data_IF_162744133498
#
_entry.id   IF_162744133498
#
_cell.length_a   1.000
_cell.length_b   1.000
_cell.length_c   1.000
_cell.angle_alpha   90.00
_cell.angle_beta   90.00
_cell.angle_gamma   90.00
#
_symmetry.space_group_name_H-M   'P 1'
#
loop_
_entity.id
_entity.type
_entity.pdbx_description
1 polymer ?
#
# COMPACT_ATOMS: atom_id res chain seq x y z
N UNK A 1 12.31 5.38 -20.85
CA UNK A 1 13.40 6.93 -20.85
C UNK A 1 13.52 7.70 -22.44
N UNK A 2 13.54 9.18 -21.86
CA UNK A 2 13.49 9.77 -23.35
C UNK A 2 14.99 10.13 -23.47
N UNK A 3 16.11 9.43 -24.04
CA UNK A 3 17.46 10.07 -23.91
C UNK A 3 18.48 9.21 -22.83
N UNK A 4 19.33 9.87 -22.58
CA UNK A 4 20.17 9.40 -21.56
C UNK A 4 19.82 9.93 -20.44
N UNK A 5 20.10 9.30 -19.11
CA UNK A 5 19.67 10.24 -17.91
C UNK A 5 21.11 10.95 -17.93
N UNK A 6 21.41 12.71 -17.16
CA UNK A 6 22.56 13.60 -16.93
C UNK A 6 22.71 13.40 -15.65
N UNK A 7 24.01 13.50 -15.23
CA UNK A 7 24.66 13.29 -13.64
C UNK A 7 25.68 14.69 -14.31
N UNK A 8 25.24 15.99 -13.06
CA UNK A 8 25.98 17.13 -13.24
C UNK A 8 26.09 17.46 -11.39
N UNK A 9 27.47 18.19 -11.21
CA UNK A 9 27.81 18.07 -9.69
C UNK A 9 27.71 19.73 -9.92
N UNK A 10 27.43 20.19 -9.13
CA UNK A 10 27.39 21.62 -8.47
C UNK A 10 27.71 21.59 -7.28
N UNK A 11 28.48 22.57 -6.49
CA UNK A 11 28.95 23.24 -5.49
C UNK A 11 29.10 21.48 -4.55
N UNK A 12 29.51 20.96 -4.95
CA UNK A 12 29.85 19.21 -4.16
C UNK A 12 28.22 18.75 -4.33
N UNK A 13 27.22 19.03 -4.76
CA UNK A 13 25.55 18.14 -4.95
C UNK A 13 25.81 17.60 -6.14
N UNK A 14 25.32 16.41 -6.02
CA UNK A 14 25.03 15.76 -7.29
C UNK A 14 23.63 16.11 -7.39
N UNK A 15 23.29 16.24 -9.19
CA UNK A 15 22.21 16.47 -9.72
C UNK A 15 21.52 15.16 -10.86
N UNK A 16 20.80 14.16 -11.05
CA UNK A 16 20.60 13.51 -11.95
C UNK A 16 19.25 13.82 -12.71
N UNK A 17 19.37 14.45 -13.82
CA UNK A 17 18.29 14.50 -14.02
C UNK A 17 17.81 13.57 -15.91
N UNK A 18 16.47 12.94 -16.23
CA UNK A 18 15.92 12.38 -16.74
C UNK A 18 14.72 12.74 -17.44
N UNK A 19 14.04 12.36 -18.15
CA UNK A 19 12.49 12.60 -18.89
C UNK A 19 12.26 11.24 -19.33
N UNK A 20 10.98 11.00 -18.26
CA UNK A 20 10.06 10.13 -18.63
C UNK A 20 8.93 10.42 -19.84
N UNK A 21 9.21 9.52 -20.60
CA UNK A 21 7.97 9.20 -21.85
C UNK A 21 7.62 7.90 -22.06
N UNK A 22 5.76 8.59 -22.12
CA UNK A 22 5.13 7.68 -22.39
C UNK A 22 3.98 8.25 -23.31
N UNK A 23 2.99 7.49 -24.09
CA UNK A 23 1.39 7.45 -24.94
C UNK A 23 1.07 8.58 -24.40
N UNK A 24 1.04 9.00 -23.26
CA UNK A 24 0.21 10.64 -22.74
C UNK A 24 1.30 11.98 -22.98
N UNK A 25 2.39 11.37 -22.81
CA UNK A 25 3.70 12.85 -23.13
C UNK A 25 5.15 12.32 -22.40
N UNK A 26 5.50 13.40 -22.38
CA UNK A 26 6.79 13.54 -21.32
C UNK A 26 7.00 14.30 -19.97
N UNK A 27 7.49 13.51 -19.03
CA UNK A 27 7.36 14.29 -17.62
C UNK A 27 9.08 14.43 -17.67
N UNK A 28 9.55 15.35 -16.58
CA UNK A 28 11.14 15.89 -16.23
C UNK A 28 11.12 15.18 -14.54
N UNK A 29 11.98 14.69 -15.12
CA UNK A 29 12.61 14.10 -13.38
C UNK A 29 13.87 14.04 -12.70
N UNK A 30 13.75 14.65 -11.60
CA UNK A 30 15.10 15.13 -11.25
C UNK A 30 15.29 14.40 -9.75
N UNK A 31 16.82 13.71 -9.39
CA UNK A 31 16.98 13.49 -8.08
C UNK A 31 18.26 14.60 -7.94
N UNK A 32 18.22 14.69 -6.52
CA UNK A 32 19.06 15.55 -5.88
C UNK A 32 20.33 14.44 -4.81
N UNK A 33 21.42 14.66 -4.68
CA UNK A 33 22.73 13.78 -3.71
C UNK A 33 22.52 12.52 -4.29
N UNK A 34 21.75 12.20 -5.17
CA UNK A 34 21.88 10.20 -5.46
C UNK A 34 22.15 10.56 -6.86
N UNK A 35 23.73 10.10 -7.04
CA UNK A 35 24.20 9.57 -8.34
C UNK A 35 23.88 8.38 -8.86
N UNK A 36 23.67 7.43 -7.72
CA UNK A 36 23.87 6.18 -8.35
C UNK A 36 22.47 5.83 -9.25
N UNK A 37 21.21 6.70 -9.04
CA UNK A 37 19.97 7.16 -10.14
C UNK A 37 20.51 6.85 -11.40
N UNK A 38 21.30 7.22 -12.01
CA UNK A 38 22.10 7.58 -13.40
C UNK A 38 22.05 6.21 -13.81
N UNK A 39 22.65 5.03 -13.16
CA UNK A 39 23.24 3.92 -13.30
C UNK A 39 22.37 2.96 -13.35
N UNK A 40 21.16 3.14 -12.50
CA UNK A 40 20.17 2.54 -12.15
C UNK A 40 19.04 2.45 -13.45
N UNK A 41 18.74 3.84 -13.65
CA UNK A 41 18.03 4.32 -15.03
C UNK A 41 18.79 3.74 -16.25
N UNK A 42 20.01 3.70 -16.35
CA UNK A 42 20.59 3.06 -17.70
C UNK A 42 20.44 1.79 -17.99
N UNK A 43 19.90 1.19 -16.81
CA UNK A 43 20.08 -0.44 -16.52
C UNK A 43 18.46 -0.92 -17.10
N UNK A 44 17.59 -0.05 -16.98
CA UNK A 44 16.36 -0.50 -16.97
C UNK A 44 15.41 -0.08 -18.15
N UNK A 45 15.02 -1.05 -19.39
CA UNK A 45 14.02 -0.21 -20.14
C UNK A 45 12.74 0.50 -19.45
N UNK A 46 12.14 -0.23 -18.71
CA UNK A 46 10.58 0.57 -18.39
C UNK A 46 10.99 0.54 -16.61
N UNK A 47 10.60 1.58 -16.46
CA UNK A 47 10.53 2.45 -15.01
C UNK A 47 8.89 2.15 -14.64
N UNK A 48 8.28 2.18 -13.05
CA UNK A 48 7.46 2.23 -12.42
C UNK A 48 8.44 3.20 -11.46
N UNK A 49 7.87 4.67 -11.41
CA UNK A 49 8.08 5.70 -10.74
C UNK A 49 7.00 6.52 -9.67
N UNK A 50 7.37 6.56 -8.48
CA UNK A 50 6.36 6.75 -7.96
C UNK A 50 6.81 8.36 -6.98
N UNK A 51 5.53 9.62 -7.28
CA UNK A 51 5.98 10.61 -6.45
C UNK A 51 5.34 11.86 -6.69
N UNK A 52 5.17 12.75 -6.17
CA UNK A 52 4.42 14.34 -6.59
C UNK A 52 4.75 15.09 -7.09
N UNK A 53 4.18 15.24 -8.46
CA UNK A 53 4.60 16.34 -9.17
C UNK A 53 4.33 17.96 -8.29
N UNK A 54 5.34 18.49 -8.97
CA UNK A 54 5.47 19.71 -8.69
C UNK A 54 5.91 20.93 -9.79
N UNK A 55 5.52 22.23 -9.79
CA UNK A 55 5.82 23.01 -10.36
C UNK A 55 7.55 23.22 -10.45
N UNK A 56 8.63 23.29 -11.23
CA UNK A 56 9.78 24.29 -11.25
C UNK A 56 9.43 25.49 -11.54
N UNK A 57 10.70 25.96 -11.35
CA UNK A 57 10.31 27.68 -11.63
C UNK A 57 9.92 28.42 -12.84
N UNK A 58 10.13 27.88 -13.50
CA UNK A 58 9.82 28.05 -15.34
C UNK A 58 7.96 27.49 -15.18
N UNK A 59 7.06 26.71 -14.41
CA UNK A 59 6.33 26.34 -14.34
C UNK A 59 5.59 25.45 -15.15
N UNK A 60 7.06 24.30 -15.36
CA UNK A 60 6.94 22.96 -15.92
C UNK A 60 6.75 21.88 -14.78
N UNK A 61 5.90 21.02 -15.25
CA UNK A 61 5.76 19.45 -13.94
C UNK A 61 6.93 19.01 -13.99
N UNK A 62 7.48 18.72 -12.98
CA UNK A 62 8.59 17.86 -12.71
C UNK A 62 8.32 16.87 -11.60
N UNK A 63 8.88 16.15 -11.34
CA UNK A 63 9.07 14.38 -10.27
C UNK A 63 10.18 15.53 -9.77
N UNK A 64 10.17 15.67 -8.63
CA UNK A 64 11.47 15.40 -8.02
C UNK A 64 11.57 14.36 -6.82
N UNK A 65 12.31 13.88 -7.21
CA UNK A 65 13.41 12.35 -6.22
C UNK A 65 11.91 11.60 -6.41
N UNK A 66 11.43 11.00 -7.45
CA UNK A 66 10.56 10.11 -7.29
C UNK A 66 11.17 8.46 -6.72
N UNK A 67 10.91 8.06 -6.01
CA UNK A 67 11.03 6.25 -5.38
C UNK A 67 10.59 5.67 -6.69
N UNK A 68 11.74 4.19 -6.92
CA UNK A 68 11.61 3.67 -7.75
C UNK A 68 10.74 2.69 -7.11
N UNK A 69 9.43 1.79 -7.73
CA UNK A 69 8.39 1.11 -7.97
C UNK A 69 8.51 0.04 -8.15
N UNK A 70 8.71 -1.80 -7.91
CA UNK A 70 8.72 -2.84 -8.09
C UNK A 70 7.52 -2.82 -9.31
N UNK A 71 7.72 -3.04 -10.57
CA UNK A 71 6.31 -3.06 -11.86
C UNK A 71 5.29 -4.08 -10.89
N UNK A 72 3.78 -3.41 -11.32
CA UNK A 72 3.01 -4.42 -10.95
C UNK A 72 2.74 -4.65 -9.27
N UNK A 73 3.88 -4.31 -8.07
CA UNK A 73 3.59 -4.16 -7.23
C UNK A 73 2.10 -3.43 -6.30
N UNK A 74 1.46 -4.34 -5.72
CA UNK A 74 0.23 -3.37 -5.34
C UNK A 74 0.87 -2.85 -3.37
N UNK A 75 0.84 -1.60 -3.63
CA UNK A 75 1.66 -1.33 -2.77
C UNK A 75 0.72 -0.77 -1.19
N UNK A 76 0.46 -1.20 -0.35
CA UNK A 76 -0.39 -0.78 1.10
C UNK A 76 0.40 0.84 1.20
N UNK A 77 -0.55 1.82 1.66
CA UNK A 77 -0.73 2.87 1.91
C UNK A 77 -0.96 3.33 3.44
N UNK A 78 -0.23 3.83 3.75
CA UNK A 78 -0.67 4.04 5.43
C UNK A 78 -0.73 5.45 5.60
N UNK A 79 -1.72 5.47 6.71
CA UNK A 79 -1.71 7.30 6.90
C UNK A 79 -0.46 7.34 7.57
N UNK A 80 -0.13 8.63 8.01
CA UNK A 80 1.26 9.25 8.06
C UNK A 80 0.95 9.31 9.80
N UNK A 81 1.69 9.04 10.24
CA UNK A 81 1.90 8.96 11.79
C UNK A 81 3.21 10.00 12.21
N UNK A 82 2.68 11.29 12.99
CA UNK A 82 3.71 12.03 13.30
C UNK A 82 4.74 11.64 14.21
N UNK A 83 6.52 11.66 14.16
CA UNK A 83 7.32 10.77 14.56
C UNK A 83 7.85 9.60 13.70
N UNK A 84 7.17 8.56 13.02
CA UNK A 84 7.08 7.54 12.40
C UNK A 84 7.03 7.32 11.02
N UNK A 85 8.49 7.20 10.35
CA UNK A 85 8.19 7.45 8.75
C UNK A 85 7.87 6.35 8.07
N UNK A 86 7.04 6.31 7.21
CA UNK A 86 6.76 5.16 6.46
C UNK A 86 7.73 4.14 5.98
N UNK A 87 8.64 3.71 5.84
CA UNK A 87 9.72 2.85 6.23
C UNK A 87 9.84 2.03 7.51
N UNK A 88 9.62 2.88 8.95
CA UNK A 88 9.76 2.31 10.01
C UNK A 88 8.48 1.58 10.05
N UNK A 89 7.26 2.15 9.60
CA UNK A 89 5.79 1.55 9.93
C UNK A 89 6.04 0.16 9.04
N UNK A 90 6.14 0.52 7.87
CA UNK A 90 6.71 -0.89 6.92
C UNK A 90 7.22 -2.12 7.73
N UNK A 91 8.19 -1.69 7.81
CA UNK A 91 9.11 -2.61 8.54
C UNK A 91 8.20 -3.08 10.21
N UNK A 92 7.92 -2.63 10.90
CA UNK A 92 7.57 -2.76 11.90
C UNK A 92 5.95 -4.21 11.74
N UNK A 93 4.83 -3.38 10.35
CA UNK A 93 4.17 -4.73 9.95
C UNK A 93 4.75 -5.74 9.43
N UNK A 94 5.30 -5.78 8.62
CA UNK A 94 6.18 -6.85 8.25
C UNK A 94 6.92 -7.74 9.37
N UNK A 95 7.29 -7.60 10.37
CA UNK A 95 7.83 -7.90 11.34
C UNK A 95 6.58 -8.48 12.57
N UNK A 96 5.45 -7.97 12.02
CA UNK A 96 3.96 -8.43 12.83
C UNK A 96 3.45 -9.78 12.27
N UNK A 97 3.80 -9.54 11.01
CA UNK A 97 3.05 -10.32 9.62
C UNK A 97 3.91 -11.81 10.10
N UNK A 98 5.09 -11.31 10.33
CA UNK A 98 5.88 -13.07 10.60
C UNK A 98 5.35 -14.06 12.21
N UNK A 99 4.32 -12.98 12.70
CA UNK A 99 4.45 -13.79 13.99
C UNK A 99 2.72 -13.96 13.80
N UNK A 100 2.18 -13.70 12.88
CA UNK A 100 0.64 -14.18 12.96
C UNK A 100 0.11 -15.32 12.87
N UNK A 101 0.96 -16.76 12.71
CA UNK A 101 0.54 -17.73 13.35
C UNK A 101 0.34 -18.50 14.45
N UNK A 102 1.10 -17.31 15.47
CA UNK A 102 1.42 -17.34 16.67
C UNK A 102 0.53 -16.45 17.53
N UNK A 103 0.04 -15.30 17.14
CA UNK A 103 -0.50 -14.17 17.67
C UNK A 103 -1.97 -14.12 17.33
N UNK A 104 -2.34 -14.67 15.82
CA UNK A 104 -3.45 -14.18 15.33
C UNK A 104 -4.53 -15.41 14.93
N UNK A 105 -5.13 -16.20 16.25
CA UNK A 105 -5.65 -16.84 15.89
C UNK A 105 -6.83 -17.40 14.55
N UNK A 106 -7.57 -18.57 14.46
CA UNK A 106 -8.70 -17.99 13.21
C UNK A 106 -10.17 -18.03 14.32
N UNK A 107 -11.09 -17.15 14.00
CA UNK A 107 -12.31 -16.21 14.91
C UNK A 107 -13.23 -17.26 14.10
N UNK A 108 -13.31 -17.61 12.76
CA UNK A 108 -14.53 -18.03 12.36
C UNK A 108 -14.30 -19.73 12.55
N UNK A 109 -15.67 -19.91 12.41
CA UNK A 109 -15.42 -21.37 12.39
C UNK A 109 -15.82 -22.08 11.49
N UNK A 110 -14.66 -23.35 10.66
CA UNK A 110 -14.55 -23.88 9.43
C UNK A 110 -15.74 -23.87 8.63
N UNK A 111 -16.95 -24.31 9.36
CA UNK A 111 -18.29 -24.46 8.50
C UNK A 111 -18.79 -23.07 7.99
N UNK A 112 -18.76 -22.19 8.47
CA UNK A 112 -18.94 -20.38 8.04
C UNK A 112 -17.90 -20.18 7.25
N UNK A 113 -16.67 -20.44 7.31
CA UNK A 113 -15.87 -20.07 5.93
C UNK A 113 -16.56 -20.41 4.91
N UNK A 114 -16.17 -22.03 5.30
CA UNK A 114 -16.35 -22.47 3.92
C UNK A 114 -17.98 -22.29 3.21
N UNK A 115 -18.95 -22.03 4.15
CA UNK A 115 -20.10 -21.53 3.29
C UNK A 115 -19.98 -20.11 2.57
N UNK A 116 -19.31 -19.75 3.14
CA UNK A 116 -19.47 -18.21 3.03
C UNK A 116 -18.04 -17.91 1.57
N UNK A 117 -17.18 -19.41 1.58
CA UNK A 117 -15.78 -19.30 0.74
C UNK A 117 -15.29 -18.20 1.16
N UNK A 118 -15.01 -18.02 2.30
CA UNK A 118 -14.05 -16.87 2.80
C UNK A 118 -11.86 -17.35 3.38
N UNK A 119 -11.35 -17.12 3.06
CA UNK A 119 -9.78 -17.61 3.21
C UNK A 119 -9.27 -17.43 4.56
N UNK A 120 -8.93 -17.82 5.13
CA UNK A 120 -8.18 -17.85 6.69
C UNK A 120 -7.46 -16.63 6.88
N UNK A 121 -7.85 -16.34 8.42
CA UNK A 121 -7.77 -15.00 8.85
C UNK A 121 -5.95 -14.36 8.14
N UNK A 122 -5.05 -15.52 8.39
CA UNK A 122 -3.94 -15.16 9.00
C UNK A 122 -3.26 -14.90 6.93
N UNK A 123 -4.01 -15.53 6.18
CA UNK A 123 -3.82 -15.68 4.81
C UNK A 123 -4.57 -13.79 4.33
N UNK A 124 -5.61 -13.49 5.00
CA UNK A 124 -6.10 -12.35 4.70
C UNK A 124 -5.56 -11.16 5.04
N UNK A 125 -5.18 -11.53 6.39
CA UNK A 125 -3.80 -10.49 6.48
C UNK A 125 -2.82 -9.72 6.04
N UNK A 126 -2.09 -10.89 5.90
CA UNK A 126 -0.60 -11.36 4.20
C UNK A 126 -1.08 -10.31 3.22
N UNK A 127 -1.85 -10.69 2.83
CA UNK A 127 -2.49 -10.34 1.37
C UNK A 127 -3.21 -8.95 1.56
N UNK A 128 -3.44 -8.43 2.79
CA UNK A 128 -4.07 -7.03 2.75
C UNK A 128 -3.20 -5.98 2.80
N UNK A 129 -1.31 -6.27 3.45
CA UNK A 129 -0.31 -5.85 3.66
C UNK A 129 1.09 -5.79 2.59
N UNK A 130 0.34 -7.38 2.15
CA UNK A 130 1.53 -7.44 1.08
C UNK A 130 1.00 -8.61 0.13
N UNK A 131 -0.02 -7.97 -0.86
CA UNK A 131 -0.61 -8.95 -1.92
C UNK A 131 -0.19 -9.41 -2.86
N UNK A 132 -0.32 -10.45 -2.98
CA UNK A 132 0.49 -11.30 -4.18
C UNK A 132 -0.14 -10.83 -5.90
N UNK A 133 -1.77 -10.63 -5.17
CA UNK A 133 -2.18 -10.52 -6.83
C UNK A 133 -3.76 -9.22 -6.18
N UNK A 134 -4.53 -8.87 -7.37
CA UNK A 134 -5.73 -8.51 -7.11
C UNK A 134 -7.04 -9.42 -6.83
N UNK A 135 -6.63 -10.35 -7.16
CA UNK A 135 -7.76 -11.34 -6.59
C UNK A 135 -7.37 -11.59 -5.42
N UNK A 136 -6.07 -12.21 -4.85
CA UNK A 136 -5.90 -12.31 -3.35
C UNK A 136 -5.99 -11.31 -2.51
N UNK A 137 -5.68 -9.98 -3.33
CA UNK A 137 -6.61 -9.08 -2.35
C UNK A 137 -8.17 -8.63 -1.75
N UNK A 138 -8.84 -9.05 -3.09
CA UNK A 138 -10.04 -9.07 -2.86
C UNK A 138 -10.57 -10.15 -2.08
N UNK A 139 -10.33 -11.47 -1.88
CA UNK A 139 -10.66 -12.69 -0.95
C UNK A 139 -9.93 -12.02 0.07
N UNK A 140 -9.10 -11.22 0.39
CA UNK A 140 -8.82 -10.95 2.19
C UNK A 140 -9.59 -9.89 2.34
N UNK A 141 -9.75 -8.79 1.60
CA UNK A 141 -10.78 -8.01 1.86
C UNK A 141 -12.34 -8.50 1.98
N UNK A 142 -12.68 -8.91 1.13
CA UNK A 142 -13.75 -9.82 1.58
C UNK A 142 -13.76 -10.75 2.99
N UNK A 143 -12.92 -11.43 3.54
CA UNK A 143 -12.58 -11.73 4.55
C UNK A 143 -12.89 -10.46 5.87
N UNK A 144 -11.84 -9.83 5.60
CA UNK A 144 -12.15 -8.59 6.53
C UNK A 144 -13.50 -8.41 6.89
N UNK A 145 -13.83 -7.92 5.91
CA UNK A 145 -15.25 -6.60 6.08
C UNK A 145 -16.60 -7.67 6.46
N UNK A 146 -16.41 -9.43 5.96
CA UNK A 146 -17.38 -9.89 6.90
C UNK A 146 -17.04 -10.47 8.41
N UNK A 147 -15.80 -10.68 8.52
CA UNK A 147 -15.66 -10.46 10.30
C UNK A 147 -16.51 -9.11 10.86
N UNK A 148 -15.53 -7.90 10.23
CA UNK A 148 -15.88 -7.27 11.11
C UNK A 148 -17.91 -6.21 10.93
N UNK A 149 -18.04 -7.19 9.95
CA UNK A 149 -19.65 -6.75 9.99
C UNK A 149 -20.26 -7.96 10.59
N UNK A 150 -19.91 -9.38 10.98
CA UNK A 150 -20.68 -10.32 11.80
C UNK A 150 -20.54 -10.15 13.08
N UNK A 151 -19.06 -9.10 13.59
CA UNK A 151 -18.90 -8.76 14.98
C UNK A 151 -19.79 -7.88 15.22
N UNK A 152 -19.78 -6.88 14.44
CA UNK A 152 -21.08 -5.45 14.67
C UNK A 152 -22.36 -6.09 14.46
N UNK A 153 -22.83 -6.98 14.00
CA UNK A 153 -24.46 -7.52 14.02
C UNK A 153 -24.41 -8.68 15.16
N UNK A 154 -23.14 -9.36 15.94
CA UNK A 154 -23.34 -9.74 16.95
C UNK A 154 -23.83 -9.12 18.10
N UNK A 155 -22.59 -7.99 17.70
CA UNK A 155 -23.01 -7.19 19.61
C UNK A 155 -24.01 -6.72 19.41
N UNK A 156 -24.92 -5.94 17.71
CA UNK A 156 -26.01 -5.34 18.15
C UNK A 156 -27.35 -6.58 18.77
N UNK A 157 -27.44 -7.54 18.33
CA UNK A 157 -28.11 -8.80 18.44
C UNK A 157 -28.11 -9.09 19.92
N UNK A 158 -26.68 -8.96 20.72
CA UNK A 158 -26.90 -8.82 22.00
C UNK A 158 -27.52 -7.91 22.64
N UNK A 159 -26.83 -6.45 21.84
CA UNK A 159 -27.65 -5.46 23.00
C UNK A 159 -29.30 -5.43 22.67
N UNK A 160 -30.17 -6.00 21.41
CA UNK A 160 -31.34 -5.79 21.52
C UNK A 160 -31.55 -7.14 22.23
N UNK A 161 -30.93 -8.11 22.32
CA UNK A 161 -31.86 -9.40 23.03
C UNK A 161 -31.64 -9.18 24.08
N UNK A 162 -30.97 -8.45 25.27
CA UNK A 162 -31.29 -8.06 26.54
C UNK A 162 -33.24 -7.80 26.57
N UNK A 163 -33.93 -8.74 26.95
CA UNK A 163 -35.43 -8.83 26.78
C UNK A 163 -35.53 -7.24 28.01
N UNK A 164 -36.10 -6.50 27.48
CA UNK A 164 -36.49 -5.12 27.43
C UNK A 164 -38.03 -5.31 27.92
N UNK A 165 -38.30 -5.04 28.84
CA UNK A 165 -39.50 -5.35 29.16
C UNK A 165 -40.70 -5.04 27.84
N UNK A 166 -41.10 -6.11 27.47
CA UNK A 166 -42.37 -5.94 27.06
C UNK A 166 -43.19 -4.82 27.70
N UNK A 167 -43.44 -3.64 26.94
CA UNK A 167 -44.70 -2.88 27.31
C UNK A 167 -45.90 -3.68 26.74
N UNK A 168 -46.97 -4.14 27.41
CA UNK A 168 -48.12 -4.94 27.41
C UNK A 168 -48.72 -2.87 26.79
N UNK A 169 -49.21 -3.44 25.57
CA UNK A 169 -50.27 -2.44 24.50
C UNK A 169 -51.11 -2.35 25.33
N UNK A 170 -52.02 -1.49 25.94
CA UNK A 170 -53.11 -1.55 26.45
C UNK A 170 -53.90 -0.86 25.59
#
# INVERSE_FOLDING_TARGET
>A
LKGSPKLVYFHGKARVSATLQDESGAMPLVWFNQPWVRDKLSSEEELLLYGQPARDKSGRITLYSPSFEEKEALLPQYPTIPGISSRVLMRLIAQALNQLDTCCPETLPESLRLRYQLCERNFALRQLHTPDSHESLALAQRRISFEELLFYQAALSILRGTPGRAHPIQ
#
